data_IF_873904548847
#
_entry.id   IF_873904548847
#
_cell.length_a   1.000
_cell.length_b   1.000
_cell.length_c   1.000
_cell.angle_alpha   90.00
_cell.angle_beta   90.00
_cell.angle_gamma   90.00
#
_symmetry.space_group_name_H-M   'P 1'
#
loop_
_entity.id
_entity.type
_entity.pdbx_description
1 polymer ?
#
# COMPACT_ATOMS: atom_id res chain seq x y z
N UNK A 1 11.66 5.21 19.97
CA UNK A 1 11.96 3.98 20.09
C UNK A 1 11.03 3.48 18.29
N UNK A 2 12.26 2.95 17.51
CA UNK A 2 11.64 2.80 16.23
C UNK A 2 10.50 1.69 16.10
N UNK A 3 9.37 3.21 16.07
CA UNK A 3 7.88 2.52 14.82
C UNK A 3 8.63 2.53 13.44
N UNK A 4 9.65 1.51 13.19
CA UNK A 4 9.53 0.86 11.76
C UNK A 4 8.49 0.25 11.80
N UNK A 5 7.19 0.62 11.66
CA UNK A 5 5.53 0.72 11.13
C UNK A 5 5.64 -0.04 9.76
N UNK A 6 5.31 -1.62 9.84
CA UNK A 6 5.89 -2.54 9.16
C UNK A 6 4.78 -2.34 7.69
N UNK A 7 5.49 -1.31 7.04
CA UNK A 7 4.79 -0.70 5.82
C UNK A 7 5.09 -1.70 4.95
N UNK A 8 4.31 -2.61 4.70
CA UNK A 8 4.79 -4.19 3.80
C UNK A 8 4.00 -3.83 2.59
N UNK A 9 5.51 -3.52 2.02
CA UNK A 9 5.57 -3.06 0.61
C UNK A 9 4.44 -4.52 0.28
N UNK A 10 3.52 -4.12 -0.46
CA UNK A 10 2.66 -5.37 -1.23
C UNK A 10 3.14 -5.56 -2.42
N UNK A 11 3.12 -6.76 -2.92
CA UNK A 11 3.29 -6.96 -4.34
C UNK A 11 2.46 -6.47 -5.63
N UNK A 12 2.74 -5.44 -6.40
CA UNK A 12 1.20 -5.60 -7.30
C UNK A 12 1.16 -6.44 -8.01
N UNK A 13 0.07 -6.55 -8.13
CA UNK A 13 -1.17 -7.71 -8.83
C UNK A 13 -1.35 -7.67 -10.26
N UNK A 14 -0.73 -6.50 -10.99
CA UNK A 14 -0.57 -5.64 -12.82
C UNK A 14 0.73 -6.23 -12.85
N UNK A 15 1.63 -5.97 -12.25
CA UNK A 15 3.26 -5.79 -12.82
C UNK A 15 3.65 -6.59 -12.00
N UNK A 16 3.82 -7.27 -10.79
CA UNK A 16 4.55 -7.92 -10.11
C UNK A 16 6.08 -7.63 -9.07
N UNK A 17 5.42 -5.45 -9.57
CA UNK A 17 6.81 -4.87 -9.03
C UNK A 17 6.47 -4.43 -7.22
N UNK A 18 7.49 -4.66 -6.02
CA UNK A 18 7.45 -4.21 -4.59
C UNK A 18 7.53 -2.73 -4.85
N UNK A 19 7.57 -2.24 -5.88
CA UNK A 19 7.63 -0.32 -5.77
C UNK A 19 6.36 0.08 -5.41
N UNK A 20 5.79 -0.44 -4.10
CA UNK A 20 4.20 0.06 -3.80
C UNK A 20 4.28 1.12 -2.32
N UNK A 21 3.58 2.02 -2.28
CA UNK A 21 3.07 2.57 -0.98
C UNK A 21 1.89 2.26 -0.55
N UNK A 22 1.84 2.17 0.99
CA UNK A 22 0.37 1.95 1.44
C UNK A 22 -0.44 2.89 1.94
N UNK A 23 -1.15 3.49 1.09
CA UNK A 23 -1.77 4.80 0.87
C UNK A 23 -3.35 4.82 2.03
N UNK A 24 -2.75 5.49 3.46
CA UNK A 24 -3.26 5.66 4.53
C UNK A 24 -4.09 7.02 4.50
N UNK A 25 -5.56 7.26 4.43
CA UNK A 25 -6.74 7.73 4.02
C UNK A 25 -6.09 8.31 5.78
N UNK A 26 -5.52 9.35 6.20
CA UNK A 26 -5.82 9.98 7.36
C UNK A 26 -7.36 10.58 7.72
N UNK A 27 -8.28 9.75 8.18
CA UNK A 27 -9.50 10.41 8.80
C UNK A 27 -10.25 9.15 9.12
N UNK A 28 -10.84 9.89 10.12
CA UNK A 28 -12.11 8.99 11.30
C UNK A 28 -12.74 7.72 10.66
N UNK A 29 -12.74 7.04 9.15
CA UNK A 29 -14.12 6.61 8.66
C UNK A 29 -13.40 5.39 7.80
N UNK A 30 -12.16 5.16 7.15
CA UNK A 30 -11.72 3.99 6.58
C UNK A 30 -10.67 3.68 6.31
N UNK A 31 -11.13 2.46 7.27
CA UNK A 31 -9.87 0.80 7.73
C UNK A 31 -9.82 0.25 6.04
N UNK A 32 -9.30 0.94 5.26
CA UNK A 32 -9.35 0.86 3.63
C UNK A 32 -7.59 0.57 3.23
N UNK A 33 -7.04 -0.63 3.52
CA UNK A 33 -5.79 -0.83 2.82
C UNK A 33 -5.38 -0.48 1.58
N UNK A 34 -5.51 0.73 1.00
CA UNK A 34 -5.23 1.17 -0.16
C UNK A 34 -3.86 1.02 -0.56
N UNK A 35 -3.05 0.66 -1.80
CA UNK A 35 -1.35 0.70 -1.44
C UNK A 35 -1.31 1.21 -3.58
N UNK A 36 -0.69 2.29 -3.73
CA UNK A 36 -0.16 2.83 -4.93
C UNK A 36 1.24 2.37 -5.40
N UNK A 37 1.00 1.68 -6.63
CA UNK A 37 2.26 1.18 -7.37
C UNK A 37 3.03 2.29 -8.26
N UNK A 38 4.56 2.48 -7.54
CA UNK A 38 4.95 3.14 -8.39
C UNK A 38 5.36 3.28 -9.78
N UNK A 39 5.64 1.77 -10.16
CA UNK A 39 6.11 1.27 -11.75
C UNK A 39 4.94 1.33 -12.86
N UNK A 40 3.61 1.45 -12.18
CA UNK A 40 2.71 0.94 -13.12
C UNK A 40 1.42 2.22 -12.48
N UNK A 41 1.77 3.12 -11.85
CA UNK A 41 1.05 4.09 -11.40
C UNK A 41 -0.14 3.52 -10.96
N UNK A 42 -0.86 2.78 -10.47
CA UNK A 42 -2.10 2.41 -10.26
C UNK A 42 -1.89 2.13 -9.21
N UNK A 43 -3.52 2.18 -8.18
CA UNK A 43 -3.61 2.25 -7.05
C UNK A 43 -3.90 0.23 -6.83
N UNK A 44 -4.46 -0.25 -6.30
CA UNK A 44 -4.99 -1.74 -5.70
C UNK A 44 -5.02 -1.94 -4.25
N UNK A 45 -6.07 -2.61 -3.63
CA UNK A 45 -6.31 -2.89 -3.03
C UNK A 45 -5.68 -4.54 -2.67
N UNK A 46 -4.84 -4.27 -0.94
CA UNK A 46 -4.40 -5.54 -0.69
C UNK A 46 -5.38 -6.47 0.07
N UNK A 47 -5.67 -7.30 0.00
CA UNK A 47 -6.90 -8.90 0.58
C UNK A 47 -5.84 -9.05 1.13
N UNK A 48 -5.61 -9.10 2.36
CA UNK A 48 -4.50 -9.64 3.52
C UNK A 48 -5.00 -11.19 3.60
#
# INVERSE_FOLDING_TARGET
MDTTEDEEAATCPYCGSRDTEREHPKGPSLCRSMHFCHDCEQPFERFS
#
